data_IF_845383927427
#
_entry.id   IF_845383927427
#
_cell.length_a   1.000
_cell.length_b   1.000
_cell.length_c   1.000
_cell.angle_alpha   90.00
_cell.angle_beta   90.00
_cell.angle_gamma   90.00
#
_symmetry.space_group_name_H-M   'P 1'
#
loop_
_entity.id
_entity.type
_entity.pdbx_description
1 polymer ?
#
# COMPACT_ATOMS: atom_id res chain seq x y z
N UNK A 1 -14.13 -13.89 -5.14
CA UNK A 1 -13.12 -14.12 -6.36
C UNK A 1 -11.87 -12.86 -5.33
N UNK A 2 -10.46 -13.69 -5.47
CA UNK A 2 -9.55 -13.02 -5.36
C UNK A 2 -8.51 -12.36 -6.49
N UNK A 3 -8.97 -11.28 -7.20
CA UNK A 3 -8.16 -11.04 -8.52
C UNK A 3 -6.66 -10.37 -7.86
N UNK A 4 -5.68 -10.78 -8.55
CA UNK A 4 -4.64 -9.97 -8.43
C UNK A 4 -4.17 -9.42 -9.79
N UNK A 5 -4.79 -8.88 -10.61
CA UNK A 5 -4.66 -8.66 -11.89
C UNK A 5 -4.16 -6.92 -11.52
N UNK A 6 -4.52 -5.99 -10.48
CA UNK A 6 -4.21 -5.09 -10.07
C UNK A 6 -2.65 -4.91 -10.29
N UNK A 7 -2.00 -6.02 -9.80
CA UNK A 7 -0.20 -5.95 -9.06
C UNK A 7 0.24 -6.65 -10.84
N UNK A 8 -0.32 -7.15 -11.86
CA UNK A 8 0.43 -7.36 -13.21
C UNK A 8 0.09 -5.88 -13.79
N UNK A 9 -0.22 -4.79 -13.39
CA UNK A 9 -0.56 -3.67 -14.55
C UNK A 9 0.93 -3.43 -15.28
N UNK A 10 2.40 -3.84 -14.25
CA UNK A 10 3.27 -3.50 -15.48
C UNK A 10 3.83 -4.20 -16.52
N UNK A 11 2.82 -5.31 -16.66
CA UNK A 11 2.72 -6.28 -17.70
C UNK A 11 2.63 -5.48 -19.14
N UNK A 12 3.17 -5.99 -19.77
CA UNK A 12 3.22 -5.46 -21.74
C UNK A 12 2.61 -6.71 -22.24
N UNK A 13 2.04 -6.39 -23.43
CA UNK A 13 1.92 -7.28 -24.30
C UNK A 13 2.45 -8.53 -24.38
N UNK A 14 3.57 -8.84 -24.79
CA UNK A 14 4.83 -9.30 -24.95
C UNK A 14 5.54 -9.83 -24.00
N UNK A 15 5.26 -10.02 -22.23
CA UNK A 15 5.35 -10.82 -21.27
C UNK A 15 4.28 -11.44 -20.99
N UNK A 16 2.88 -10.94 -21.04
CA UNK A 16 1.57 -11.31 -20.80
C UNK A 16 1.24 -12.56 -22.18
N UNK A 17 2.20 -12.24 -23.52
CA UNK A 17 1.99 -13.64 -24.17
C UNK A 17 2.92 -14.73 -23.97
N UNK A 18 3.78 -15.09 -22.97
CA UNK A 18 4.72 -15.78 -22.40
C UNK A 18 4.61 -16.33 -21.43
N UNK A 19 3.66 -15.79 -20.57
CA UNK A 19 3.17 -15.62 -19.10
C UNK A 19 1.58 -16.73 -19.09
N UNK A 20 1.53 -17.81 -18.54
CA UNK A 20 0.50 -18.55 -17.97
C UNK A 20 -0.22 -18.25 -16.58
N UNK A 21 -1.16 -18.15 -16.52
CA UNK A 21 -1.75 -18.49 -15.37
C UNK A 21 -2.22 -19.68 -15.11
N UNK A 22 -2.05 -20.29 -14.47
CA UNK A 22 -2.81 -21.74 -14.03
C UNK A 22 -3.64 -21.69 -13.23
N UNK A 23 -3.61 -20.87 -12.39
CA UNK A 23 -4.86 -20.83 -10.90
C UNK A 23 -5.46 -20.03 -11.63
N UNK A 24 -5.66 -19.34 -12.94
CA UNK A 24 -6.74 -17.63 -13.02
C UNK A 24 -8.17 -18.07 -13.37
N UNK A 25 -8.50 -19.06 -13.59
CA UNK A 25 -10.28 -19.75 -13.84
C UNK A 25 -10.67 -20.50 -12.32
N UNK A 26 -9.64 -20.89 -11.36
CA UNK A 26 -9.71 -21.40 -9.96
C UNK A 26 -9.97 -20.11 -9.32
N UNK A 27 -10.95 -20.51 -8.41
CA UNK A 27 -11.36 -19.68 -7.28
C UNK A 27 -10.29 -20.30 -5.99
N UNK A 28 -10.46 -19.27 -5.02
CA UNK A 28 -9.24 -19.72 -4.10
C UNK A 28 -9.83 -21.19 -3.15
N UNK A 29 -10.37 -21.66 -3.19
CA UNK A 29 -11.07 -22.90 -2.69
C UNK A 29 -10.91 -23.95 -2.95
N UNK A 30 -10.77 -23.86 -4.31
CA UNK A 30 -10.51 -25.26 -5.59
C UNK A 30 -9.15 -25.01 -5.32
N UNK A 31 -8.53 -24.21 -5.83
CA UNK A 31 -6.66 -24.29 -5.75
C UNK A 31 -6.97 -25.12 -4.06
N UNK A 32 -7.48 -24.77 -2.88
CA UNK A 32 -6.59 -25.49 -1.91
C UNK A 32 -7.47 -26.47 -1.64
N UNK A 33 -8.76 -27.23 -1.96
CA UNK A 33 -9.05 -28.28 -2.31
C UNK A 33 -7.84 -29.43 -3.27
N UNK A 34 -7.57 -28.99 -4.15
CA UNK A 34 -6.65 -29.75 -5.23
C UNK A 34 -5.52 -29.73 -4.45
N UNK A 35 -5.33 -29.05 -3.60
CA UNK A 35 -3.69 -29.05 -3.10
C UNK A 35 -3.97 -29.87 -2.25
N UNK A 36 -4.67 -29.88 -1.44
CA UNK A 36 -4.75 -31.10 -0.40
C UNK A 36 -4.96 -32.48 -0.94
N UNK A 37 -6.00 -32.77 -2.35
CA UNK A 37 -5.98 -34.11 -2.68
C UNK A 37 -4.74 -34.58 -3.47
N UNK A 38 -3.52 -33.62 -3.58
CA UNK A 38 -2.17 -33.97 -4.53
C UNK A 38 -1.15 -33.58 -2.82
N UNK A 39 -1.73 -33.79 -1.59
CA UNK A 39 -1.14 -34.03 -0.34
C UNK A 39 -0.02 -32.66 -0.41
N UNK A 40 0.05 -31.51 -1.11
CA UNK A 40 0.97 -30.16 -0.75
C UNK A 40 0.73 -29.82 0.38
N UNK A 41 2.30 -29.89 1.42
CA UNK A 41 2.22 -29.27 2.41
C UNK A 41 1.94 -27.62 2.83
N UNK A 42 1.41 -27.16 1.44
CA UNK A 42 1.12 -25.48 1.46
C UNK A 42 -0.27 -25.47 1.51
N UNK A 43 -1.41 -26.66 1.48
CA UNK A 43 -2.57 -26.50 1.13
C UNK A 43 -3.41 -25.94 2.34
N UNK A 44 -3.02 -25.87 3.67
CA UNK A 44 -3.41 -25.33 4.75
C UNK A 44 -2.60 -24.34 5.14
N UNK A 45 -1.89 -24.05 4.51
CA UNK A 45 -0.61 -22.63 4.68
C UNK A 45 -1.60 -21.40 4.56
N UNK A 46 -1.56 -20.39 5.64
CA UNK A 46 -2.09 -19.21 5.20
C UNK A 46 -1.67 -18.48 4.12
N UNK A 47 -2.52 -17.52 3.29
CA UNK A 47 -2.13 -16.80 2.33
C UNK A 47 -1.25 -15.38 3.04
N UNK A 48 0.14 -15.54 2.39
CA UNK A 48 1.11 -14.29 3.24
C UNK A 48 0.28 -12.77 2.52
N UNK A 49 0.49 -12.30 3.72
CA UNK A 49 -0.03 -10.72 4.02
C UNK A 49 0.98 -9.69 3.92
N UNK A 50 0.86 -8.83 3.59
CA UNK A 50 1.73 -7.32 3.30
C UNK A 50 2.89 -8.22 2.36
N UNK A 51 3.94 -6.98 2.12
CA UNK A 51 5.02 -7.64 1.30
C UNK A 51 5.66 -8.53 2.10
N UNK A 52 5.88 -9.36 1.15
CA UNK A 52 6.47 -10.77 1.31
C UNK A 52 7.87 -10.96 1.85
N UNK A 53 9.14 -9.85 1.55
CA UNK A 53 10.11 -9.47 2.59
C UNK A 53 9.95 -9.00 3.77
N UNK A 54 9.12 -8.38 4.14
CA UNK A 54 8.73 -7.27 5.32
C UNK A 54 7.76 -8.10 6.33
N UNK A 55 8.75 -8.76 6.70
CA UNK A 55 7.98 -9.91 8.21
C UNK A 55 7.62 -8.64 9.10
N UNK A 56 6.32 -9.11 9.90
CA UNK A 56 6.50 -8.27 11.22
C UNK A 56 7.10 -8.72 12.25
N UNK A 57 7.96 -10.58 12.32
CA UNK A 57 8.51 -10.89 13.40
C UNK A 57 9.81 -10.60 13.33
N UNK A 58 10.30 -9.42 12.16
CA UNK A 58 11.58 -9.18 12.13
C UNK A 58 11.39 -7.59 12.29
N UNK A 59 10.29 -7.22 12.90
CA UNK A 59 10.51 -5.31 12.89
C UNK A 59 9.03 -4.80 12.15
N UNK A 60 8.94 -5.52 10.83
CA UNK A 60 8.13 -4.85 10.09
C UNK A 60 8.61 -3.57 8.88
N UNK A 61 8.18 -2.85 8.76
CA UNK A 61 8.31 -1.39 7.66
C UNK A 61 9.23 -0.85 8.51
N UNK A 62 8.55 -0.49 9.48
CA UNK A 62 9.62 0.52 10.05
C UNK A 62 11.51 -0.12 10.44
N UNK A 63 11.45 -0.80 11.19
CA UNK A 63 13.14 -1.36 10.91
C UNK A 63 13.96 -1.64 9.29
N UNK A 64 12.81 -2.17 8.35
CA UNK A 64 13.16 -2.06 7.50
C UNK A 64 13.46 -0.65 6.64
N UNK A 65 12.46 -0.34 6.79
CA UNK A 65 13.08 1.50 6.40
C UNK A 65 14.34 2.12 6.88
N UNK A 66 14.35 2.14 8.24
CA UNK A 66 15.31 2.66 9.17
C UNK A 66 16.53 2.37 8.76
N UNK A 67 17.13 1.12 8.17
CA UNK A 67 18.01 0.70 8.24
C UNK A 67 18.49 1.12 6.86
N UNK A 68 17.73 1.88 5.61
CA UNK A 68 18.03 1.73 4.25
C UNK A 68 17.66 3.87 4.25
N UNK A 69 16.89 4.58 4.76
CA UNK A 69 16.87 5.56 4.39
C UNK A 69 16.32 6.53 5.89
N UNK A 70 16.94 7.72 6.26
CA UNK A 70 16.48 8.47 6.98
C UNK A 70 15.02 8.30 7.38
N UNK A 71 15.31 8.15 9.04
CA UNK A 71 13.34 8.55 9.28
C UNK A 71 13.63 9.53 10.21
N UNK A 72 12.20 10.54 9.75
CA UNK A 72 12.06 11.81 9.98
C UNK A 72 10.92 12.41 10.98
N UNK A 73 11.28 13.02 11.63
CA UNK A 73 10.01 13.40 13.06
C UNK A 73 9.81 14.85 12.13
N UNK A 74 7.86 14.91 11.92
CA UNK A 74 7.55 15.79 11.49
C UNK A 74 6.04 16.41 12.04
N UNK A 75 5.90 17.78 12.27
CA UNK A 75 4.86 18.30 12.54
C UNK A 75 3.77 18.15 12.19
N UNK A 76 2.77 17.51 12.85
CA UNK A 76 1.23 17.62 12.51
C UNK A 76 0.14 18.79 12.26
N UNK A 77 -0.32 19.12 11.47
CA UNK A 77 -0.49 20.65 11.12
C UNK A 77 -2.07 20.07 10.92
N UNK A 78 -3.27 20.85 11.33
CA UNK A 78 -4.94 20.86 10.88
C UNK A 78 -4.57 21.85 9.61
N UNK A 79 -6.23 21.51 9.05
CA UNK A 79 -6.54 22.22 8.03
C UNK A 79 -5.97 24.12 7.99
N UNK A 80 -6.21 24.42 9.25
CA UNK A 80 -6.04 25.80 9.23
C UNK A 80 -4.39 25.86 9.32
N UNK A 81 -3.61 25.18 9.70
CA UNK A 81 -2.27 25.23 9.32
C UNK A 81 -1.72 25.47 11.44
N UNK A 82 -2.88 25.08 12.35
CA UNK A 82 -2.46 24.94 13.58
C UNK A 82 -2.15 23.89 13.71
N UNK A 83 -0.50 23.18 14.38
CA UNK A 83 -0.23 22.32 15.31
C UNK A 83 -0.81 21.75 16.24
N UNK A 84 -1.05 20.75 15.88
CA UNK A 84 -2.14 19.47 16.61
C UNK A 84 -1.30 18.15 17.19
N UNK A 85 -0.12 17.67 16.47
CA UNK A 85 0.64 17.28 16.90
C UNK A 85 1.97 17.09 16.60
N UNK A 86 3.17 15.66 16.64
CA UNK A 86 4.07 15.40 16.23
C UNK A 86 4.46 13.81 15.72
N UNK A 87 5.00 13.55 14.55
CA UNK A 87 5.20 11.78 14.32
C UNK A 87 6.81 11.93 14.82
N UNK A 88 7.52 10.45 14.99
CA UNK A 88 8.39 10.52 14.91
C UNK A 88 9.02 10.59 13.49
N UNK A 89 8.20 9.36 12.73
CA UNK A 89 8.73 9.11 10.83
C UNK A 89 7.89 9.46 9.98
N UNK A 90 7.79 10.53 9.19
CA UNK A 90 7.00 10.60 8.16
C UNK A 90 7.18 9.90 6.91
N UNK A 91 8.09 8.87 6.84
CA UNK A 91 7.79 7.96 5.82
C UNK A 91 7.72 6.91 5.86
N UNK A 92 6.87 6.65 7.13
CA UNK A 92 5.79 5.73 7.46
C UNK A 92 4.25 6.35 7.17
N UNK A 93 4.11 7.68 7.12
CA UNK A 93 2.89 8.04 7.26
C UNK A 93 2.49 7.98 5.24
N UNK A 94 0.91 7.60 5.31
CA UNK A 94 0.40 7.28 4.03
C UNK A 94 -1.11 8.31 4.14
N UNK A 95 -1.30 9.04 2.95
CA UNK A 95 -2.44 10.53 2.64
C UNK A 95 -3.51 9.19 2.93
N UNK A 96 -4.38 8.97 3.36
CA UNK A 96 -5.94 9.27 4.06
C UNK A 96 -5.30 7.95 5.44
N UNK A 97 -4.24 7.90 5.86
CA UNK A 97 -3.85 7.39 7.01
C UNK A 97 -4.99 8.15 8.17
N UNK A 98 -5.56 7.24 9.12
CA UNK A 98 -6.11 7.55 10.07
C UNK A 98 -5.85 6.93 11.64
N UNK A 99 -5.21 5.80 11.70
CA UNK A 99 -5.00 5.12 12.63
C UNK A 99 -3.31 5.39 12.89
N UNK A 100 -3.10 5.13 14.14
CA UNK A 100 -1.23 5.60 14.71
C UNK A 100 -1.00 6.68 14.76
N UNK A 101 -1.53 7.58 14.30
CA UNK A 101 -1.24 9.23 14.28
C UNK A 101 -1.21 10.16 15.55
N UNK A 102 -1.81 9.44 16.87
CA UNK A 102 -2.44 9.94 18.06
C UNK A 102 -2.75 11.08 17.62
N UNK A 103 -3.02 12.17 16.42
CA UNK A 103 -3.61 13.73 17.02
C UNK A 103 -4.83 13.45 17.31
N UNK A 104 -5.75 12.82 17.63
CA UNK A 104 -7.16 12.53 18.18
C UNK A 104 -7.37 13.67 19.13
N UNK A 105 -7.37 15.08 18.63
CA UNK A 105 -8.15 16.11 19.64
C UNK A 105 -9.59 16.13 19.73
N UNK A 106 -10.05 17.39 20.50
CA UNK A 106 -11.83 17.05 20.12
C UNK A 106 -12.65 16.96 19.18
N UNK A 107 -13.27 15.99 18.86
CA UNK A 107 -13.81 16.69 17.73
C UNK A 107 -14.25 15.67 16.17
N UNK A 108 -13.69 14.83 16.13
CA UNK A 108 -13.86 13.61 15.35
C UNK A 108 -12.82 12.83 14.88
N UNK A 109 -13.22 11.93 13.70
CA UNK A 109 -11.58 11.11 13.14
C UNK A 109 -11.20 12.10 12.14
N UNK A 110 -9.63 12.55 12.38
CA UNK A 110 -8.64 13.07 11.47
C UNK A 110 -8.23 11.34 10.87
N UNK A 111 -7.95 12.26 9.28
CA UNK A 111 -6.89 11.65 7.97
C UNK A 111 -6.06 12.44 8.13
N UNK A 112 -4.86 11.95 7.21
CA UNK A 112 -3.77 12.90 6.76
C UNK A 112 -4.32 13.05 5.32
N UNK A 113 -4.40 14.34 5.29
CA UNK A 113 -4.45 14.91 3.48
C UNK A 113 -3.60 15.22 2.93
N UNK A 114 -2.49 16.01 3.69
CA UNK A 114 -1.18 16.09 2.92
C UNK A 114 0.14 15.63 3.83
N UNK A 115 1.06 15.19 2.95
CA UNK A 115 2.64 14.99 3.33
C UNK A 115 3.85 15.59 2.61
N UNK A 116 4.48 17.08 3.63
CA UNK A 116 5.23 18.11 2.87
C UNK A 116 6.40 17.12 3.34
N UNK A 117 7.06 16.32 2.51
CA UNK A 117 8.24 15.43 3.47
C UNK A 117 9.59 15.94 3.32
N UNK A 118 9.86 17.52 2.56
CA UNK A 118 10.61 18.80 2.34
C UNK A 118 10.95 19.47 3.50
N UNK A 119 9.50 20.05 4.01
CA UNK A 119 8.87 20.83 4.81
C UNK A 119 8.91 20.02 6.58
N UNK A 120 8.74 18.37 6.49
CA UNK A 120 8.46 17.57 7.51
C UNK A 120 7.21 18.17 8.28
N UNK A 121 6.13 18.60 7.84
CA UNK A 121 4.52 18.27 8.34
C UNK A 121 4.00 17.79 7.09
N UNK A 122 2.90 17.41 8.16
CA UNK A 122 2.04 17.03 7.77
C UNK A 122 0.48 17.10 8.21
N UNK A 123 -0.38 17.28 7.24
CA UNK A 123 -1.64 17.84 7.11
C UNK A 123 -2.56 16.94 7.40
N UNK A 124 -3.46 17.35 8.89
CA UNK A 124 -4.56 15.94 8.75
C UNK A 124 -5.67 17.26 8.84
N UNK A 125 -6.82 16.69 8.43
CA UNK A 125 -8.70 16.89 8.31
C UNK A 125 -9.50 16.13 8.36
N UNK A 126 -10.71 16.37 8.21
CA UNK A 126 -11.70 15.81 7.61
C UNK A 126 -11.71 14.92 6.52
N UNK A 127 -12.49 14.25 6.16
CA UNK A 127 -12.98 12.74 5.42
C UNK A 127 -13.11 14.08 4.08
N UNK A 128 -13.95 14.55 3.66
CA UNK A 128 -13.85 15.82 2.92
C UNK A 128 -12.70 16.62 2.41
N UNK A 129 -11.86 16.69 2.82
CA UNK A 129 -10.59 17.26 2.82
C UNK A 129 -9.67 16.10 2.17
N UNK A 130 -10.37 14.91 2.51
CA UNK A 130 -9.40 13.87 1.64
C UNK A 130 -9.97 13.65 0.52
N UNK A 131 -11.17 13.93 -0.11
CA UNK A 131 -11.79 13.57 -1.72
C UNK A 131 -10.74 14.04 -2.51
N UNK A 132 -10.68 13.68 -3.51
CA UNK A 132 -10.52 13.96 -4.81
C UNK A 132 -11.51 13.81 -5.94
N UNK A 133 -11.75 14.78 -6.86
CA UNK A 133 -12.38 14.33 -8.40
C UNK A 133 -11.28 14.25 -9.40
N UNK A 134 -10.01 14.31 -8.99
CA UNK A 134 -9.07 14.28 -10.17
C UNK A 134 -7.63 13.31 -9.84
N UNK A 135 -6.97 13.13 -10.69
CA UNK A 135 -5.67 12.25 -10.50
C UNK A 135 -4.67 12.39 -11.46
N UNK A 136 -3.89 13.08 -11.48
CA UNK A 136 -2.75 12.82 -12.59
C UNK A 136 -2.39 11.59 -12.81
N UNK A 137 -1.65 11.08 -13.92
CA UNK A 137 -1.13 9.91 -14.11
C UNK A 137 -0.10 9.76 -15.00
N UNK A 138 1.14 9.23 -14.57
CA UNK A 138 2.42 9.53 -15.11
C UNK A 138 3.44 7.96 -15.02
N UNK A 139 4.10 7.75 -16.38
CA UNK A 139 4.32 6.37 -16.36
C UNK A 139 3.48 5.30 -16.89
N UNK A 140 2.04 5.82 -17.63
CA UNK A 140 0.80 4.60 -18.10
C UNK A 140 1.56 3.36 -18.57
N UNK A 141 1.33 2.66 -18.24
CA UNK A 141 1.38 1.00 -19.33
C UNK A 141 -0.28 0.85 -19.82
N UNK A 142 -0.19 0.08 -20.92
CA UNK A 142 -1.35 -0.61 -21.12
C UNK A 142 -0.89 -1.72 -22.11
N UNK A 143 -1.11 -3.02 -21.80
CA UNK A 143 -1.67 -4.05 -21.88
C UNK A 143 -1.35 -4.42 -23.31
N UNK A 144 -1.89 -3.68 -24.10
CA UNK A 144 -2.02 -4.01 -25.22
C UNK A 144 -0.86 -2.88 -26.18
N UNK A 145 -0.33 -2.46 -25.29
CA UNK A 145 1.48 -1.75 -26.16
C UNK A 145 2.05 -2.30 -26.82
N UNK A 146 2.46 -2.42 -28.20
CA UNK A 146 3.81 -3.11 -28.61
C UNK A 146 5.12 -2.44 -27.90
N UNK A 147 5.69 -3.02 -27.82
CA UNK A 147 6.51 -2.94 -26.87
C UNK A 147 7.67 -1.87 -28.21
N UNK A 148 7.33 -0.78 -27.85
CA UNK A 148 8.72 0.02 -29.21
C UNK A 148 9.85 -0.51 -28.92
N UNK A 149 10.22 -1.49 -29.66
CA UNK A 149 11.42 -1.72 -29.86
C UNK A 149 12.54 -0.53 -29.77
#
# INVERSE_FOLDING_TARGET
RKDQSYVLYPLVGSALARTIFPLGEMTKPQVRALAEELGLRTAAKPDSQDVCFIAKSTGGRSVFLGERIPMRSATVVDTSGQRVGELDSIELVTIGQRRGLDVGGPGGRRYVVDVDTAAQVVTVGGLEDLLSDRVELAEVVYADASSAG
#
